data_IF_230065481989
#
_entry.id   IF_230065481989
#
_cell.length_a   1.000
_cell.length_b   1.000
_cell.length_c   1.000
_cell.angle_alpha   90.00
_cell.angle_beta   90.00
_cell.angle_gamma   90.00
#
_symmetry.space_group_name_H-M   'P 1'
#
loop_
_entity.id
_entity.type
_entity.pdbx_description
1 polymer ?
#
# COMPACT_ATOMS: atom_id res chain seq x y z
N UNK A 1 19.88 -1.61 19.45
CA UNK A 1 18.77 -2.47 19.30
C UNK A 1 18.31 -2.75 18.02
N UNK A 2 17.95 -3.88 17.25
CA UNK A 2 17.46 -3.80 16.01
C UNK A 2 15.88 -3.33 16.35
N UNK A 3 15.12 -2.82 14.83
CA UNK A 3 13.85 -2.21 14.78
C UNK A 3 13.73 -3.44 14.66
N UNK A 4 12.23 -3.51 15.51
CA UNK A 4 10.96 -4.83 14.93
C UNK A 4 10.96 -4.95 13.71
N UNK A 5 10.93 -6.16 13.12
CA UNK A 5 10.67 -6.52 11.56
C UNK A 5 9.75 -5.58 11.03
N UNK A 6 8.53 -4.98 11.49
CA UNK A 6 7.63 -4.35 10.85
C UNK A 6 8.08 -2.84 10.84
N UNK A 7 9.44 -2.07 10.86
CA UNK A 7 9.79 -1.36 10.71
C UNK A 7 11.25 -0.85 10.24
N UNK A 8 11.69 -2.22 9.24
CA UNK A 8 12.97 -2.34 9.30
C UNK A 8 12.75 -1.60 7.49
N UNK A 9 13.60 -1.06 7.12
CA UNK A 9 13.48 -0.38 5.56
C UNK A 9 14.03 -1.42 4.88
N UNK A 10 14.01 -1.09 3.45
CA UNK A 10 15.01 -2.09 2.60
C UNK A 10 16.42 -1.69 2.87
N UNK A 11 17.29 -1.04 2.99
CA UNK A 11 17.88 -0.84 3.10
C UNK A 11 18.62 -1.42 4.95
N UNK A 12 17.33 -1.72 5.84
CA UNK A 12 18.21 -2.46 6.57
C UNK A 12 18.11 -3.97 5.90
N UNK A 13 16.69 -4.38 5.71
CA UNK A 13 16.90 -5.66 5.02
C UNK A 13 17.24 -6.36 3.72
N UNK A 14 18.33 -5.22 2.88
CA UNK A 14 18.52 -5.98 2.05
C UNK A 14 20.45 -4.90 1.44
N UNK A 15 21.10 -4.13 2.65
CA UNK A 15 21.82 -3.65 2.50
C UNK A 15 23.18 -3.69 1.24
N UNK A 16 23.36 -5.00 0.82
CA UNK A 16 23.97 -5.58 -0.55
C UNK A 16 23.64 -4.85 -1.70
N UNK A 17 21.98 -5.15 -1.82
CA UNK A 17 21.27 -4.96 -3.10
C UNK A 17 21.04 -3.42 -2.99
N UNK A 18 21.17 -2.22 -2.35
CA UNK A 18 20.85 -1.06 -2.12
C UNK A 18 22.48 -0.09 -2.42
N UNK A 19 23.57 -0.71 -1.78
CA UNK A 19 24.88 -0.74 -2.08
C UNK A 19 24.88 -1.06 -3.80
N UNK A 20 24.90 -1.64 -4.22
CA UNK A 20 24.74 -2.41 -5.84
C UNK A 20 24.16 -1.51 -6.66
N UNK A 21 22.81 -1.41 -6.65
CA UNK A 21 22.15 -0.55 -6.83
C UNK A 21 22.48 1.13 -7.50
N UNK A 22 22.96 1.64 -6.36
CA UNK A 22 23.50 2.60 -5.85
C UNK A 22 24.96 2.82 -6.76
N UNK A 23 25.75 2.11 -6.89
CA UNK A 23 26.90 2.38 -7.55
C UNK A 23 26.94 2.18 -9.21
N UNK A 24 25.80 0.88 -9.47
CA UNK A 24 25.40 1.52 -11.37
C UNK A 24 24.64 2.11 -11.40
N UNK A 25 24.64 3.38 -11.91
CA UNK A 25 23.61 3.97 -12.67
C UNK A 25 23.97 3.74 -14.58
N UNK A 26 22.95 3.54 -14.79
CA UNK A 26 22.42 3.29 -16.29
C UNK A 26 21.79 3.97 -17.01
N UNK A 27 22.14 4.34 -17.97
CA UNK A 27 21.99 5.49 -19.02
C UNK A 27 20.09 4.69 -19.54
N UNK A 28 18.98 5.73 -19.57
CA UNK A 28 17.34 5.15 -20.04
C UNK A 28 17.88 4.33 -21.22
N UNK A 29 18.62 4.51 -22.10
CA UNK A 29 18.40 3.40 -23.07
C UNK A 29 19.16 2.14 -22.80
N UNK A 30 20.02 1.61 -22.45
CA UNK A 30 20.25 0.52 -21.47
C UNK A 30 19.52 0.36 -20.98
N UNK A 31 19.01 1.13 -19.67
CA UNK A 31 18.15 0.23 -18.72
C UNK A 31 16.72 -0.21 -19.27
N UNK A 32 16.19 0.21 -20.16
CA UNK A 32 14.96 -0.14 -21.19
C UNK A 32 15.14 -1.41 -21.62
N UNK A 33 16.69 -1.93 -22.26
CA UNK A 33 17.04 -2.88 -23.36
C UNK A 33 17.22 -3.82 -21.95
N UNK A 34 18.30 -3.60 -20.80
CA UNK A 34 18.01 -4.89 -19.48
C UNK A 34 16.55 -5.10 -19.05
N UNK A 35 15.74 -3.65 -19.23
CA UNK A 35 14.27 -4.66 -18.25
C UNK A 35 13.13 -5.14 -19.59
N UNK A 36 13.61 -5.13 -21.08
CA UNK A 36 12.94 -5.66 -21.85
C UNK A 36 13.56 -7.21 -21.77
N UNK A 37 14.80 -7.57 -22.09
CA UNK A 37 15.47 -8.68 -22.07
C UNK A 37 14.92 -9.31 -20.41
N UNK A 38 15.15 -8.95 -19.72
CA UNK A 38 14.98 -9.52 -17.89
C UNK A 38 13.17 -9.24 -17.35
N UNK A 39 12.52 -10.66 -17.61
CA UNK A 39 11.16 -10.22 -17.10
C UNK A 39 11.26 -10.09 -15.80
N UNK A 40 12.71 -10.38 -14.53
CA UNK A 40 12.54 -9.85 -13.32
C UNK A 40 12.79 -8.52 -12.92
N UNK A 41 13.32 -7.85 -13.76
CA UNK A 41 13.39 -6.53 -13.49
C UNK A 41 12.54 -5.81 -12.87
N UNK A 42 12.24 -5.15 -11.57
CA UNK A 42 11.74 -4.29 -11.25
C UNK A 42 11.87 -3.02 -10.47
N UNK A 43 11.22 -1.68 -10.48
CA UNK A 43 11.59 -0.85 -9.41
C UNK A 43 11.30 -1.41 -7.84
N UNK A 44 12.52 -1.00 -6.93
CA UNK A 44 12.43 -1.76 -5.89
C UNK A 44 12.20 -0.25 -4.60
N UNK A 45 12.72 0.82 -4.98
CA UNK A 45 12.52 2.24 -4.89
C UNK A 45 12.50 3.32 -5.79
N UNK A 46 11.97 4.08 -5.31
CA UNK A 46 12.03 5.53 -5.72
C UNK A 46 12.67 6.26 -4.52
N UNK A 47 13.16 7.52 -5.32
CA UNK A 47 14.29 8.05 -3.95
C UNK A 47 13.78 9.51 -4.13
N UNK A 48 13.94 10.37 -3.36
CA UNK A 48 13.22 11.82 -2.99
C UNK A 48 14.17 12.70 -4.02
N UNK A 49 15.48 12.49 -4.15
CA UNK A 49 16.07 12.83 -5.82
C UNK A 49 15.87 12.15 -6.84
N UNK A 50 14.97 11.45 -7.37
CA UNK A 50 14.43 11.24 -8.14
C UNK A 50 15.08 10.26 -8.89
N UNK A 51 15.82 9.63 -8.32
CA UNK A 51 16.68 8.16 -8.96
C UNK A 51 15.56 6.76 -8.50
N UNK A 52 15.43 6.05 -9.37
CA UNK A 52 14.60 4.99 -9.28
C UNK A 52 15.93 3.40 -8.77
N UNK A 53 15.55 2.63 -7.86
CA UNK A 53 16.72 1.74 -7.72
C UNK A 53 15.61 0.08 -8.45
N UNK A 54 16.54 -0.14 -8.94
CA UNK A 54 15.74 -1.51 -9.71
C UNK A 54 16.89 -2.53 -9.66
N UNK A 55 15.71 -3.79 -9.57
CA UNK A 55 16.38 -5.17 -9.19
C UNK A 55 15.56 -6.49 -9.64
N UNK A 56 16.50 -7.13 -10.37
CA UNK A 56 15.90 -8.54 -10.59
C UNK A 56 15.90 -9.66 -9.67
N UNK A 57 14.52 -9.58 -9.65
CA UNK A 57 13.62 -10.56 -8.98
C UNK A 57 13.18 -11.93 -8.91
N UNK A 58 13.68 -12.22 -10.50
CA UNK A 58 13.31 -13.13 -11.43
C UNK A 58 12.14 -13.98 -11.12
N UNK A 59 11.78 -15.45 -10.95
CA UNK A 59 10.35 -15.78 -10.72
C UNK A 59 9.51 -15.38 -9.71
N UNK A 60 10.50 -14.86 -8.50
CA UNK A 60 10.07 -14.88 -6.97
C UNK A 60 8.74 -14.19 -6.86
N UNK A 61 8.03 -15.58 -6.50
CA UNK A 61 6.57 -14.80 -6.28
C UNK A 61 6.47 -14.48 -4.76
N UNK A 62 5.96 -13.26 -4.94
CA UNK A 62 5.70 -12.42 -3.71
C UNK A 62 4.50 -12.81 -2.80
N UNK A 63 4.35 -13.43 -1.29
CA UNK A 63 3.90 -13.83 -0.49
C UNK A 63 3.29 -13.25 0.60
N UNK A 64 4.75 -12.33 0.96
CA UNK A 64 5.19 -11.91 2.07
C UNK A 64 4.11 -10.73 2.19
N UNK A 65 3.68 -10.45 3.94
CA UNK A 65 2.91 -9.36 4.13
C UNK A 65 3.63 -7.65 3.86
N UNK A 66 4.47 -7.19 3.18
CA UNK A 66 5.31 -6.23 2.63
C UNK A 66 6.14 -6.51 1.57
N UNK A 67 6.00 -5.40 0.13
CA UNK A 67 6.95 -5.61 -0.52
C UNK A 67 8.90 -5.64 -0.61
N UNK A 68 8.82 -4.94 1.00
CA UNK A 68 10.31 -5.17 1.54
C UNK A 68 10.79 -6.16 1.15
N UNK A 69 10.34 -7.42 2.08
CA UNK A 69 10.33 -8.24 2.70
C UNK A 69 10.62 -9.63 1.64
N UNK A 70 9.53 -9.62 0.34
CA UNK A 70 9.52 -10.17 -0.71
C UNK A 70 10.83 -10.15 -1.60
N UNK A 71 11.56 -8.52 -1.50
CA UNK A 71 12.17 -7.89 -2.24
C UNK A 71 13.62 -8.30 -1.71
N UNK A 72 13.80 -8.52 -0.43
CA UNK A 72 14.96 -9.16 0.57
C UNK A 72 15.02 -10.41 0.20
N UNK A 73 13.88 -11.08 0.48
CA UNK A 73 13.76 -12.98 -0.41
C UNK A 73 14.20 -13.02 -1.30
N UNK A 74 13.67 -12.22 -2.55
CA UNK A 74 14.16 -12.65 -3.52
C UNK A 74 15.89 -12.00 -4.40
N UNK A 75 16.01 -11.02 -3.41
CA UNK A 75 17.13 -10.37 -3.97
C UNK A 75 18.36 -10.80 -2.69
N UNK A 76 18.45 -12.11 -2.24
CA UNK A 76 19.21 -12.24 -0.96
C UNK A 76 20.72 -13.05 -1.88
N UNK A 77 20.25 -13.12 -3.11
CA UNK A 77 21.71 -13.77 -3.97
C UNK A 77 22.87 -12.61 -4.04
N UNK A 78 24.07 -13.13 -4.07
CA UNK A 78 25.20 -12.25 -4.64
C UNK A 78 25.28 -11.74 -5.83
N UNK A 79 24.74 -12.83 -7.06
CA UNK A 79 24.69 -12.19 -8.47
C UNK A 79 23.60 -11.48 -9.00
N UNK A 80 22.88 -10.81 -7.56
CA UNK A 80 21.41 -10.20 -8.16
C UNK A 80 21.79 -8.78 -9.04
N UNK A 81 21.26 -8.72 -10.09
CA UNK A 81 21.48 -7.77 -10.76
C UNK A 81 20.73 -6.45 -10.28
N UNK A 82 21.44 -4.98 -10.24
CA UNK A 82 20.68 -3.99 -9.59
C UNK A 82 21.12 -3.10 -10.00
N UNK A 83 20.74 -1.81 -10.66
CA UNK A 83 21.13 -0.23 -10.98
C UNK A 83 20.41 0.28 -10.71
N UNK A 84 20.68 1.89 -10.97
CA UNK A 84 19.64 2.79 -10.67
C UNK A 84 19.53 3.41 -12.00
N UNK A 85 18.71 4.57 -12.10
CA UNK A 85 18.00 5.03 -13.20
C UNK A 85 18.03 6.79 -13.18
N UNK A 86 17.57 7.32 -13.86
CA UNK A 86 16.90 8.78 -13.36
C UNK A 86 15.14 8.19 -13.17
N UNK A 87 14.32 9.22 -12.23
CA UNK A 87 12.81 8.76 -12.61
C UNK A 87 12.28 9.01 -14.07
N UNK A 88 12.43 10.04 -14.86
CA UNK A 88 12.52 10.21 -16.14
C UNK A 88 12.33 8.83 -16.92
N UNK A 89 13.39 8.02 -16.88
CA UNK A 89 12.72 6.36 -17.28
C UNK A 89 11.24 6.19 -17.25
N UNK A 90 10.28 6.09 -15.68
CA UNK A 90 9.69 6.05 -16.36
C UNK A 90 8.31 6.85 -16.49
N UNK A 91 8.55 8.18 -16.86
CA UNK A 91 8.17 9.09 -18.00
C UNK A 91 7.82 8.50 -19.56
N UNK A 92 8.67 7.26 -20.21
CA UNK A 92 8.96 7.45 -21.39
C UNK A 92 8.04 6.34 -21.49
N UNK A 93 7.33 6.39 -22.81
CA UNK A 93 5.92 5.36 -23.31
C UNK A 93 6.41 4.39 -23.89
N UNK A 94 8.14 4.30 -24.16
CA UNK A 94 9.07 3.45 -24.85
C UNK A 94 8.78 2.15 -23.64
N UNK A 95 9.36 2.50 -22.32
CA UNK A 95 9.30 1.81 -21.35
C UNK A 95 8.25 0.82 -21.26
N UNK A 96 7.06 0.98 -21.53
CA UNK A 96 6.10 0.03 -21.41
C UNK A 96 6.29 -1.44 -21.59
N UNK A 97 6.02 -2.01 -20.40
CA UNK A 97 6.06 -3.60 -19.99
C UNK A 97 5.28 -4.70 -20.01
N UNK A 98 5.24 -5.79 -20.66
CA UNK A 98 3.96 -6.79 -20.60
C UNK A 98 3.70 -6.91 -18.83
N UNK A 99 2.94 -6.30 -18.56
CA UNK A 99 2.68 -6.86 -17.00
C UNK A 99 1.03 -7.35 -16.94
N UNK A 100 0.73 -7.98 -15.60
CA UNK A 100 -0.93 -8.32 -15.66
C UNK A 100 -1.47 -6.94 -15.54
N UNK A 101 -2.93 -7.01 -15.81
CA UNK A 101 -3.94 -6.30 -15.82
C UNK A 101 -3.99 -5.90 -14.13
N UNK A 102 -3.81 -4.36 -13.81
CA UNK A 102 -5.03 -4.28 -12.42
C UNK A 102 -5.87 -4.55 -12.52
N UNK A 103 -6.65 -5.62 -11.54
CA UNK A 103 -7.94 -5.60 -11.05
C UNK A 103 -8.22 -5.45 -9.73
N UNK A 104 -7.75 -4.62 -8.89
CA UNK A 104 -7.99 -3.73 -8.19
C UNK A 104 -6.75 -2.85 -6.79
N UNK A 105 -7.40 -2.20 -6.41
CA UNK A 105 -6.55 -1.15 -5.63
C UNK A 105 -7.11 -1.49 -4.46
N UNK A 106 -6.21 -0.96 -3.29
CA UNK A 106 -6.30 -1.29 -2.02
C UNK A 106 -6.25 -0.04 -1.31
N UNK A 107 -7.08 0.99 -0.64
CA UNK A 107 -6.58 1.63 -0.03
C UNK A 107 -7.10 1.71 1.49
N UNK A 108 -6.44 2.62 2.56
CA UNK A 108 -6.96 2.03 3.67
C UNK A 108 -6.64 2.97 4.65
N UNK A 109 -7.46 3.08 5.93
CA UNK A 109 -7.04 3.90 6.93
C UNK A 109 -6.10 3.94 8.13
N UNK A 110 -5.10 2.58 7.72
CA UNK A 110 -4.17 1.89 8.45
C UNK A 110 -4.63 1.62 9.60
N UNK A 111 -3.79 0.24 10.09
CA UNK A 111 -4.43 -0.43 10.98
C UNK A 111 -5.81 -1.21 11.16
N UNK A 112 -6.32 -1.02 10.17
CA UNK A 112 -8.35 -1.26 9.37
C UNK A 112 -7.95 -3.37 8.91
N UNK A 113 -7.20 -3.62 8.99
CA UNK A 113 -6.99 -5.08 8.45
C UNK A 113 -6.58 -5.17 7.26
N UNK A 114 -6.23 -4.27 7.02
CA UNK A 114 -5.63 -4.03 5.00
C UNK A 114 -5.08 -5.15 4.68
N UNK A 115 -3.86 -5.47 5.37
CA UNK A 115 -2.40 -6.61 5.15
C UNK A 115 -3.53 -7.98 5.27
N UNK A 116 -5.23 -8.26 6.23
CA UNK A 116 -5.11 -9.52 6.12
C UNK A 116 -5.94 -10.03 4.64
N UNK A 117 -6.62 -8.69 3.53
CA UNK A 117 -7.13 -8.96 2.93
C UNK A 117 -6.13 -9.27 1.80
N UNK A 118 -4.96 -8.17 1.81
CA UNK A 118 -4.01 -8.95 0.73
C UNK A 118 -3.56 -9.75 1.01
N UNK A 119 -3.23 -10.28 1.96
CA UNK A 119 -2.21 -11.99 2.03
C UNK A 119 -3.61 -12.76 2.11
N UNK A 120 -4.88 -12.23 1.53
CA UNK A 120 -6.09 -13.55 1.45
C UNK A 120 -5.91 -13.92 0.03
N UNK A 121 -5.87 -12.82 -0.70
CA UNK A 121 -5.50 -12.38 -2.23
C UNK A 121 -4.78 -13.14 -2.76
N UNK A 122 -3.78 -13.21 -2.01
CA UNK A 122 -2.50 -13.76 -2.27
C UNK A 122 -2.36 -15.23 -1.92
N UNK A 123 -2.98 -15.89 -1.69
CA UNK A 123 -3.17 -17.02 -1.74
C UNK A 123 -3.35 -18.03 -2.91
N UNK A 124 -3.79 -17.40 -3.72
CA UNK A 124 -4.36 -17.77 -4.91
C UNK A 124 -3.16 -17.43 -5.86
N UNK A 125 -2.89 -18.43 -6.79
CA UNK A 125 -1.61 -18.22 -7.58
C UNK A 125 -1.86 -17.77 -8.88
N UNK A 126 -2.74 -17.30 -9.26
CA UNK A 126 -3.52 -16.48 -10.14
C UNK A 126 -2.97 -15.02 -10.21
N UNK A 127 -2.91 -14.55 -8.44
CA UNK A 127 -2.95 -13.19 -8.39
C UNK A 127 -1.81 -12.92 -8.07
N UNK A 128 -1.15 -12.10 -8.50
CA UNK A 128 -0.12 -10.99 -8.26
C UNK A 128 -0.53 -10.28 -7.13
N UNK A 129 0.01 -10.06 -5.91
CA UNK A 129 -0.54 -9.27 -4.68
C UNK A 129 0.90 -8.29 -5.07
N UNK A 130 0.62 -7.46 -4.98
CA UNK A 130 2.09 -6.37 -4.19
C UNK A 130 1.39 -5.30 -3.06
N UNK A 131 2.18 -5.78 -1.98
CA UNK A 131 1.63 -5.09 -0.79
C UNK A 131 2.79 -3.97 -0.30
N UNK A 132 1.70 -2.65 -0.07
CA UNK A 132 2.97 -1.68 0.02
C UNK A 132 4.35 -1.49 -0.47
N UNK A 133 3.85 -1.65 -2.10
CA UNK A 133 5.01 -1.06 -2.38
C UNK A 133 6.48 -0.43 -2.24
N UNK A 134 7.31 0.03 -1.72
CA UNK A 134 8.21 0.95 -1.83
C UNK A 134 8.71 1.65 -2.94
N UNK A 135 8.58 1.98 -3.99
CA UNK A 135 8.40 2.68 -5.04
C UNK A 135 7.12 3.54 -5.13
N UNK A 136 6.40 2.95 -4.52
CA UNK A 136 5.12 3.50 -4.14
C UNK A 136 4.80 4.66 -3.01
N UNK A 137 6.06 5.26 -2.49
CA UNK A 137 6.13 5.82 -1.04
C UNK A 137 6.68 7.62 -1.42
N UNK A 138 7.57 7.52 -0.03
CA UNK A 138 7.29 9.50 0.09
C UNK A 138 8.24 9.53 -1.05
N UNK A 139 9.40 9.03 -2.09
CA UNK A 139 9.86 9.38 -3.13
C UNK A 139 9.30 9.50 -4.25
N UNK A 140 8.23 9.16 -4.88
CA UNK A 140 7.42 8.93 -6.28
C UNK A 140 6.74 10.37 -5.45
N UNK A 141 5.67 10.31 -4.77
CA UNK A 141 4.85 11.74 -3.97
C UNK A 141 5.95 12.80 -3.87
N UNK A 142 7.27 13.05 -3.55
CA UNK A 142 8.26 14.17 -3.77
C UNK A 142 8.31 14.85 -5.37
N UNK A 143 8.64 13.79 -5.76
CA UNK A 143 8.93 14.12 -7.14
C UNK A 143 7.62 14.08 -7.81
N UNK A 144 6.75 13.32 -7.75
CA UNK A 144 5.44 14.75 -8.56
C UNK A 144 4.83 15.44 -7.77
N UNK A 145 5.11 15.83 -6.56
CA UNK A 145 4.78 17.15 -6.07
C UNK A 145 5.51 18.56 -5.89
N UNK A 146 7.15 18.23 -6.95
CA UNK A 146 7.88 19.22 -6.56
C UNK A 146 8.48 19.67 -5.49
N UNK A 147 8.70 18.65 -4.65
CA UNK A 147 9.60 18.83 -3.33
C UNK A 147 8.33 18.95 -2.62
N UNK A 148 7.13 18.53 -2.48
CA UNK A 148 5.85 18.74 -1.36
C UNK A 148 5.22 20.19 -1.83
N UNK A 149 5.40 20.98 -2.73
CA UNK A 149 5.57 22.32 -3.26
C UNK A 149 3.90 22.39 -3.70
N UNK A 150 3.45 21.90 -4.70
CA UNK A 150 2.70 21.50 -5.66
C UNK A 150 1.53 20.43 -5.40
N UNK A 151 0.46 20.83 -6.02
CA UNK A 151 -0.63 20.04 -5.90
C UNK A 151 0.01 18.49 -6.44
N UNK A 152 -0.78 17.46 -6.35
CA UNK A 152 -0.42 16.10 -7.26
C UNK A 152 -1.38 16.14 -8.37
N UNK A 153 -1.64 16.96 -9.21
CA UNK A 153 -1.96 17.39 -10.18
C UNK A 153 -1.11 16.31 -11.80
N UNK A 154 -1.42 15.77 -11.76
CA UNK A 154 -0.62 14.68 -13.19
C UNK A 154 -0.11 15.45 -13.98
N UNK A 155 0.86 15.76 -14.76
CA UNK A 155 0.96 15.62 -16.31
C UNK A 155 0.75 14.46 -16.80
N UNK A 156 0.57 14.23 -18.13
CA UNK A 156 0.65 12.99 -18.42
C UNK A 156 1.74 12.53 -18.45
N UNK A 157 3.53 12.87 -18.42
CA UNK A 157 4.23 12.37 -17.97
C UNK A 157 4.17 11.71 -16.08
N UNK A 158 3.80 12.39 -15.47
CA UNK A 158 3.55 11.46 -14.61
C UNK A 158 2.45 10.63 -14.73
N UNK A 159 1.26 10.63 -15.27
CA UNK A 159 0.43 9.74 -15.71
C UNK A 159 1.31 8.44 -16.12
N UNK A 160 1.96 8.68 -17.15
CA UNK A 160 2.94 7.48 -17.54
C UNK A 160 3.63 7.24 -16.71
N UNK A 161 4.34 7.64 -15.78
CA UNK A 161 5.42 7.76 -14.62
C UNK A 161 4.79 6.35 -13.78
N UNK A 162 3.36 6.64 -13.36
CA UNK A 162 2.55 5.45 -11.98
C UNK A 162 2.00 4.62 -13.44
N UNK A 163 1.79 4.34 -14.47
CA UNK A 163 1.38 3.16 -15.49
C UNK A 163 2.56 2.16 -15.36
N UNK A 164 4.02 2.95 -16.29
CA UNK A 164 4.78 2.70 -15.81
C UNK A 164 5.21 1.53 -14.53
N UNK A 165 5.33 2.56 -13.67
CA UNK A 165 5.90 1.92 -12.53
C UNK A 165 4.87 0.69 -12.16
N UNK A 166 3.52 0.63 -12.04
CA UNK A 166 2.35 -0.23 -11.19
C UNK A 166 2.36 -1.22 -12.72
N UNK A 167 2.73 -0.94 -13.94
CA UNK A 167 3.39 -2.18 -14.82
C UNK A 167 4.41 -2.90 -14.73
N UNK A 168 5.72 -2.22 -14.28
CA UNK A 168 6.88 -3.10 -13.40
C UNK A 168 6.47 -3.80 -12.25
N UNK A 169 5.83 -3.13 -11.67
CA UNK A 169 5.80 -4.16 -10.13
C UNK A 169 4.82 -5.22 -10.89
N UNK A 170 3.76 -4.73 -10.94
CA UNK A 170 2.85 -6.22 -12.27
C UNK A 170 3.26 -7.10 -12.91
N UNK A 171 4.88 -7.11 -13.21
CA UNK A 171 5.54 -8.24 -14.04
C UNK A 171 4.83 -9.82 -13.55
N UNK A 172 4.43 -10.63 -14.72
CA UNK A 172 4.03 -11.51 -14.47
C UNK A 172 5.43 -12.56 -13.97
N UNK A 173 5.42 -12.98 -12.90
CA UNK A 173 6.43 -13.94 -12.36
C UNK A 173 6.25 -15.69 -12.06
N UNK A 174 5.00 -16.28 -12.55
CA UNK A 174 4.34 -17.47 -12.77
C UNK A 174 3.47 -17.49 -13.87
N UNK A 175 3.46 -18.65 -14.66
CA UNK A 175 2.43 -19.13 -15.82
C UNK A 175 0.73 -18.69 -15.31
N UNK A 176 0.78 -19.20 -14.04
CA UNK A 176 -0.50 -19.09 -13.13
C UNK A 176 -0.92 -17.96 -13.43
N UNK A 177 -0.29 -16.47 -12.48
CA UNK A 177 -0.93 -15.63 -12.62
C UNK A 177 -1.72 -14.74 -13.75
N UNK A 178 -2.75 -14.13 -13.13
CA UNK A 178 -3.92 -13.32 -14.50
C UNK A 178 -4.01 -11.83 -14.37
N UNK A 179 -3.79 -11.45 -12.90
CA UNK A 179 -4.28 -10.40 -12.65
C UNK A 179 -3.50 -9.91 -11.40
N UNK A 180 -3.30 -8.35 -11.29
CA UNK A 180 -2.29 -7.55 -10.52
C UNK A 180 -3.57 -7.07 -9.01
N UNK A 181 -3.37 -7.05 -7.90
CA UNK A 181 -4.21 -6.29 -6.94
C UNK A 181 -2.63 -5.22 -6.20
N UNK A 182 -3.14 -4.13 -6.04
CA UNK A 182 -2.23 -3.30 -5.34
C UNK A 182 -3.09 -2.59 -4.13
N UNK A 183 -2.38 -3.31 -2.79
CA UNK A 183 -2.39 -2.63 -1.56
C UNK A 183 -1.59 -1.20 -1.03
N UNK A 184 -1.80 -0.25 -1.41
CA UNK A 184 -0.91 1.07 -1.46
C UNK A 184 -1.31 0.92 0.42
N UNK A 185 0.34 1.87 0.84
CA UNK A 185 0.55 2.47 2.76
C UNK A 185 -1.42 3.56 2.97
N UNK A 186 -0.95 3.79 3.91
CA UNK A 186 -2.64 4.14 4.51
C UNK A 186 -2.33 5.59 3.97
N UNK A 187 -1.66 6.41 3.83
CA UNK A 187 -1.34 8.03 3.56
C UNK A 187 -1.07 7.96 1.56
N UNK A 188 -1.11 6.85 1.29
CA UNK A 188 -1.47 6.73 -0.23
C UNK A 188 -2.95 7.10 -0.64
N UNK A 189 -3.91 7.28 0.39
CA UNK A 189 -5.10 7.56 -0.47
C UNK A 189 -5.19 9.18 -0.79
N UNK A 190 -4.35 9.86 0.25
CA UNK A 190 -4.32 11.59 -0.12
C UNK A 190 -3.98 11.64 -2.26
N UNK A 191 -3.24 10.64 -2.23
CA UNK A 191 -3.04 10.87 -3.51
C UNK A 191 -4.10 9.53 -4.87
N UNK A 192 -4.79 9.22 -3.93
CA UNK A 192 -6.07 8.30 -4.57
C UNK A 192 -6.52 9.02 -6.07
N UNK A 193 -6.62 10.25 -6.19
CA UNK A 193 -7.30 11.06 -7.27
C UNK A 193 -6.08 11.29 -8.97
N UNK A 194 -5.01 10.98 -8.09
CA UNK A 194 -4.24 11.18 -9.17
C UNK A 194 -3.76 9.32 -9.77
N UNK A 195 -3.78 8.44 -8.62
CA UNK A 195 -3.34 7.00 -8.91
C UNK A 195 -4.84 6.36 -9.73
N UNK A 196 -6.04 6.65 -9.46
CA UNK A 196 -7.33 7.09 -10.02
C UNK A 196 -7.16 7.56 -11.67
N UNK A 197 -6.47 9.01 -12.07
CA UNK A 197 -6.68 9.27 -13.63
C UNK A 197 -5.47 8.32 -14.19
N UNK A 198 -4.95 7.74 -13.39
CA UNK A 198 -3.55 6.79 -14.11
C UNK A 198 -4.26 5.30 -14.69
N UNK A 199 -5.43 5.15 -13.67
CA UNK A 199 -5.90 3.86 -14.12
C UNK A 199 -7.71 3.66 -14.23
N UNK A 200 -8.18 4.92 -14.75
CA UNK A 200 -9.66 4.72 -14.62
C UNK A 200 -10.62 4.01 -14.28
N UNK A 201 -10.34 2.46 -15.01
CA UNK A 201 -11.50 1.62 -15.02
C UNK A 201 -11.35 0.52 -13.93
N UNK A 202 -9.75 0.90 -12.87
CA UNK A 202 -9.33 -0.35 -12.31
C UNK A 202 -9.96 -0.05 -10.97
N UNK A 203 -11.04 -0.80 -10.35
CA UNK A 203 -12.19 -0.97 -9.34
C UNK A 203 -11.35 -0.82 -8.21
N UNK A 204 -11.37 0.26 -7.00
CA UNK A 204 -10.99 0.37 -5.67
C UNK A 204 -12.06 0.15 -4.61
N UNK A 205 -10.92 -0.33 -3.58
CA UNK A 205 -11.73 -0.35 -2.04
C UNK A 205 -10.86 0.34 -1.31
N UNK A 206 -11.90 1.20 -0.24
CA UNK A 206 -11.22 1.74 1.13
C UNK A 206 -11.61 0.99 2.22
N UNK A 207 -10.59 0.46 2.97
CA UNK A 207 -10.75 0.07 4.25
C UNK A 207 -10.84 0.70 5.41
N UNK A 208 -11.41 0.67 6.60
CA UNK A 208 -11.96 1.73 7.61
C UNK A 208 -12.14 0.76 8.76
N UNK A 209 -12.21 0.80 9.95
CA UNK A 209 -12.66 0.71 10.66
C UNK A 209 -12.76 1.89 12.09
N UNK A 210 -13.51 1.00 13.64
CA UNK A 210 -13.59 1.85 14.79
C UNK A 210 -12.63 2.91 14.67
N UNK A 211 -12.57 4.44 14.74
CA UNK A 211 -11.74 4.98 14.60
C UNK A 211 -10.49 5.21 15.89
N UNK A 212 -11.20 5.37 17.41
CA UNK A 212 -11.11 4.86 18.63
C UNK A 212 -9.96 3.70 18.48
N UNK A 213 -10.12 2.22 17.78
CA UNK A 213 -9.22 1.19 17.61
C UNK A 213 -8.34 1.26 16.61
N UNK A 214 -8.55 2.33 15.90
CA UNK A 214 -7.11 2.36 15.13
C UNK A 214 -6.52 3.84 15.92
N UNK A 215 -6.48 4.42 16.38
CA UNK A 215 -5.84 5.31 17.46
C UNK A 215 -5.65 5.17 18.30
N UNK A 216 -5.71 4.03 19.31
CA UNK A 216 -5.06 3.20 20.28
C UNK A 216 -4.48 2.40 19.99
N UNK A 217 -4.67 1.37 18.31
CA UNK A 217 -3.58 0.57 18.18
C UNK A 217 -2.33 1.50 17.62
N UNK A 218 -2.48 2.51 16.89
CA UNK A 218 -1.24 3.43 16.78
C UNK A 218 -0.31 4.02 17.56
N UNK A 219 -1.22 4.22 18.94
CA UNK A 219 -0.37 4.80 19.79
C UNK A 219 0.78 3.45 20.78
N UNK A 220 -0.08 2.81 20.74
CA UNK A 220 0.40 1.19 21.15
C UNK A 220 1.70 0.84 20.57
N UNK A 221 1.99 1.60 18.92
CA UNK A 221 3.00 0.86 18.46
C UNK A 221 4.21 1.67 18.00
N UNK A 222 4.18 3.05 18.51
CA UNK A 222 5.38 4.48 17.68
C UNK A 222 6.92 3.66 18.02
N UNK A 223 7.23 4.50 17.49
CA UNK A 223 7.40 4.94 15.72
C UNK A 223 6.30 3.24 15.27
N UNK A 224 5.95 3.66 14.27
CA UNK A 224 5.66 2.52 12.96
C UNK A 224 4.86 3.65 11.51
N UNK A 225 5.22 3.27 10.56
CA UNK A 225 4.62 3.36 9.46
C UNK A 225 4.69 5.05 9.17
N UNK A 226 3.22 5.82 9.03
CA UNK A 226 2.76 6.75 9.09
C UNK A 226 3.45 7.91 9.71
N UNK A 227 3.82 7.54 11.54
CA UNK A 227 4.28 8.24 12.57
C UNK A 227 5.57 8.94 12.29
N UNK A 228 6.62 8.25 11.36
CA UNK A 228 7.63 8.81 10.77
C UNK A 228 7.43 10.38 10.18
N UNK A 229 6.15 10.14 9.65
CA UNK A 229 6.04 11.83 9.01
C UNK A 229 5.83 13.25 9.41
N UNK A 230 5.70 12.64 10.89
CA UNK A 230 5.23 14.10 12.03
C UNK A 230 6.55 14.68 11.59
N UNK A 231 6.14 16.13 11.61
CA UNK A 231 7.25 17.49 10.77
C UNK A 231 7.88 17.18 9.76
N UNK A 232 7.57 16.03 8.91
CA UNK A 232 8.27 16.52 7.71
C UNK A 232 6.97 17.05 6.79
N UNK A 233 7.59 17.64 5.43
CA UNK A 233 6.83 17.90 4.17
C UNK A 233 5.63 17.51 4.08
N UNK A 234 6.13 15.88 4.03
CA UNK A 234 4.68 14.67 3.73
C UNK A 234 3.84 15.65 4.44
N UNK A 235 3.84 15.01 5.50
CA UNK A 235 2.78 15.17 6.94
C UNK A 235 2.18 16.90 6.79
N UNK A 236 2.87 17.81 6.42
CA UNK A 236 2.37 19.37 6.43
C UNK A 236 1.45 19.26 4.65
N UNK A 237 1.89 18.45 3.57
CA UNK A 237 1.09 18.31 2.84
C UNK A 237 -0.19 17.81 2.86
N UNK A 238 0.40 16.49 3.61
CA UNK A 238 -0.92 15.93 4.01
C UNK A 238 -2.17 16.29 4.70
N UNK A 239 -1.42 16.96 5.43
CA UNK A 239 -2.63 17.95 6.81
C UNK A 239 -3.07 19.28 6.31
N UNK A 240 -2.31 19.63 5.47
CA UNK A 240 -2.65 21.34 4.99
C UNK A 240 -2.27 22.15 6.24
N UNK A 241 -1.04 21.78 6.94
CA UNK A 241 -0.69 22.77 7.53
C UNK A 241 0.88 22.56 7.70
N UNK A 242 1.48 23.77 8.50
CA UNK A 242 3.14 23.65 8.42
C UNK A 242 4.05 22.53 9.21
N UNK A 243 5.45 22.45 8.82
CA UNK A 243 5.72 21.35 9.21
C UNK A 243 5.94 21.47 10.80
N UNK A 244 6.29 22.45 11.06
CA UNK A 244 6.57 23.21 12.37
C UNK A 244 5.09 23.04 13.45
N UNK A 245 3.93 22.99 12.79
CA UNK A 245 2.66 22.96 13.68
C UNK A 245 2.42 21.57 13.50
N UNK A 246 2.69 20.25 12.55
CA UNK A 246 2.64 18.93 12.73
C UNK A 246 3.59 18.34 13.62
N UNK A 247 4.75 19.16 13.97
CA UNK A 247 5.70 18.88 14.66
C UNK A 247 5.20 18.46 16.08
N UNK A 248 4.58 20.29 16.51
CA UNK A 248 4.11 20.37 17.67
C UNK A 248 2.68 19.43 18.23
N UNK A 249 2.46 18.93 16.98
CA UNK A 249 1.02 17.87 18.00
C UNK A 249 1.74 17.20 19.02
N UNK A 250 0.61 16.62 19.81
CA UNK A 250 0.66 15.31 20.58
C UNK A 250 0.61 14.03 19.50
N UNK A 251 0.83 13.32 20.02
CA UNK A 251 1.11 11.76 18.97
C UNK A 251 -0.89 11.34 18.94
N UNK A 252 -1.51 11.73 19.94
CA UNK A 252 -3.33 11.41 19.70
C UNK A 252 -3.73 12.01 18.33
N UNK A 253 -3.55 13.40 18.61
CA UNK A 253 -3.85 14.42 18.06
C UNK A 253 -2.92 14.68 16.37
N UNK A 254 -1.90 13.67 16.73
CA UNK A 254 -1.37 13.65 15.20
C UNK A 254 -2.12 12.43 14.26
N UNK A 255 -2.24 11.41 15.09
CA UNK A 255 -3.12 10.26 14.41
C UNK A 255 -4.51 10.38 14.27
N UNK A 256 -4.84 11.33 14.90
CA UNK A 256 -6.44 11.37 14.65
C UNK A 256 -6.42 12.63 13.45
N UNK A 257 -5.32 13.41 13.40
CA UNK A 257 -5.42 14.69 11.94
C UNK A 257 -4.94 13.57 10.75
N UNK A 258 -3.99 12.57 10.78
CA UNK A 258 -3.51 11.45 10.26
C UNK A 258 -4.81 10.80 9.53
N UNK A 259 -5.93 10.46 10.47
CA UNK A 259 -7.24 9.55 9.51
C UNK A 259 -7.96 10.37 9.27
N UNK A 260 -8.53 11.73 9.87
CA UNK A 260 -9.12 12.26 8.72
C UNK A 260 -9.14 12.86 8.01
N UNK A 261 -7.46 12.69 7.78
CA UNK A 261 -7.35 13.44 6.10
C UNK A 261 -7.53 12.25 5.32
N UNK A 262 -7.08 10.83 5.77
CA UNK A 262 -7.56 10.03 5.08
C UNK A 262 -9.01 9.26 4.59
N UNK A 263 -9.55 9.59 5.53
CA UNK A 263 -11.12 9.37 4.84
C UNK A 263 -11.76 10.54 4.28
N UNK A 264 -11.69 11.82 4.73
CA UNK A 264 -11.84 12.92 3.83
C UNK A 264 -11.67 12.65 2.48
N UNK A 265 -9.98 12.29 1.98
CA UNK A 265 -9.41 11.84 0.67
C UNK A 265 -10.43 10.42 0.29
N UNK A 266 -10.83 9.50 0.67
CA UNK A 266 -11.44 8.57 0.39
C UNK A 266 -13.10 8.69 -0.10
N UNK A 267 -13.68 10.22 0.84
CA UNK A 267 -15.24 10.25 0.61
C UNK A 267 -15.07 11.47 -1.07
N UNK A 268 -13.72 12.05 -0.55
CA UNK A 268 -13.47 13.82 -1.91
C UNK A 268 -13.29 12.63 -3.55
N UNK A 269 -12.95 11.60 -3.55
CA UNK A 269 -12.10 10.97 -4.48
C UNK A 269 -12.88 11.30 -6.08
N UNK A 270 -14.08 11.65 -5.96
CA UNK A 270 -14.91 12.24 -7.28
C UNK A 270 -15.99 11.07 -7.75
N UNK A 271 -15.98 11.38 -8.83
CA UNK A 271 -17.41 9.86 -9.67
C UNK A 271 -16.63 8.58 -10.00
N UNK A 272 -15.65 8.18 -9.51
CA UNK A 272 -15.07 6.97 -9.81
C UNK A 272 -15.29 6.01 -8.32
N UNK A 273 -16.29 5.28 -8.70
CA UNK A 273 -16.98 3.92 -7.39
C UNK A 273 -15.69 3.65 -6.50
N UNK A 274 -15.88 3.64 -5.71
CA UNK A 274 -14.97 2.97 -4.73
C UNK A 274 -16.12 1.98 -3.68
N UNK A 275 -15.37 1.02 -3.54
CA UNK A 275 -16.28 0.41 -2.71
C UNK A 275 -15.75 0.40 -1.06
N UNK A 276 -16.44 1.24 -0.07
CA UNK A 276 -16.24 1.52 1.38
C UNK A 276 -16.06 0.17 1.93
N UNK A 277 -15.35 -0.54 2.78
CA UNK A 277 -15.65 -1.71 3.68
C UNK A 277 -14.57 -1.48 5.20
N UNK A 278 -16.05 -1.57 5.90
CA UNK A 278 -15.68 -1.88 7.08
C UNK A 278 -15.07 -3.09 7.41
N UNK A 279 -13.69 -2.79 8.60
CA UNK A 279 -13.22 -3.81 8.95
C UNK A 279 -13.86 -5.00 9.53
N UNK A 280 -15.06 -4.80 9.72
CA UNK A 280 -16.20 -5.66 10.44
C UNK A 280 -16.94 -6.41 9.57
N UNK A 281 -16.64 -6.14 8.31
CA UNK A 281 -17.37 -6.53 7.52
C UNK A 281 -16.11 -7.83 6.52
N UNK A 282 -14.93 -7.41 6.83
CA UNK A 282 -14.10 -8.37 6.62
C UNK A 282 -13.61 -9.71 7.16
N UNK A 283 -14.45 -10.82 6.50
CA UNK A 283 -14.92 -12.00 7.63
C UNK A 283 -15.04 -12.66 6.58
N UNK A 284 -14.38 -14.33 6.91
CA UNK A 284 -13.82 -15.41 5.97
C UNK A 284 -15.36 -15.98 5.09
N UNK A 285 -16.23 -15.91 5.95
CA UNK A 285 -17.33 -16.69 5.53
C UNK A 285 -18.16 -15.39 3.99
N UNK A 286 -18.06 -14.03 4.09
CA UNK A 286 -18.73 -13.21 3.21
C UNK A 286 -17.44 -12.96 1.98
N UNK A 287 -16.21 -13.63 2.46
CA UNK A 287 -15.19 -12.67 1.78
C UNK A 287 -15.41 -12.64 -0.11
N UNK A 288 -16.41 -13.87 -0.55
CA UNK A 288 -16.41 -14.01 -1.48
C UNK A 288 -17.46 -12.96 -2.38
N UNK A 289 -18.32 -12.70 -1.55
CA UNK A 289 -19.50 -11.21 -1.66
C UNK A 289 -18.77 -10.31 -1.68
N UNK A 290 -18.11 -9.81 -0.87
CA UNK A 290 -17.28 -8.69 -0.77
C UNK A 290 -15.92 -8.62 -1.66
N UNK A 291 -15.86 -9.53 -2.28
CA UNK A 291 -14.48 -9.34 -3.77
C UNK A 291 -15.16 -9.17 -4.74
N UNK A 292 -16.31 -9.81 -4.85
CA UNK A 292 -17.21 -9.23 -6.33
C UNK A 292 -17.78 -8.26 -5.86
N UNK A 293 -18.46 -7.71 -5.28
CA UNK A 293 -18.70 -6.16 -4.98
C UNK A 293 -17.61 -5.06 -4.69
N UNK A 294 -16.78 -5.23 -4.48
CA UNK A 294 -15.13 -4.68 -4.35
C UNK A 294 -14.54 -4.27 -5.99
N UNK A 295 -14.63 -5.41 -6.27
CA UNK A 295 -13.24 -5.65 -7.71
C UNK A 295 -13.94 -6.48 -8.96
N UNK A 296 -15.17 -6.97 -8.99
CA UNK A 296 -15.72 -7.53 -10.22
C UNK A 296 -14.79 -8.77 -10.08
N UNK A 297 -14.75 -9.08 -9.01
CA UNK A 297 -13.68 -10.54 -8.73
C UNK A 297 -14.68 -11.48 -8.23
N UNK A 298 -14.86 -13.10 -9.26
CA UNK A 298 -15.70 -14.03 -8.37
C UNK A 298 -14.32 -15.17 -8.47
N UNK A 299 -13.16 -15.14 -7.54
CA UNK A 299 -12.85 -16.79 -7.56
C UNK A 299 -13.41 -17.98 -7.55
N UNK A 300 -12.67 -18.95 -8.07
CA UNK A 300 -13.31 -20.10 -8.55
C UNK A 300 -13.13 -21.07 -7.02
N UNK A 301 -14.06 -21.81 -6.79
CA UNK A 301 -14.48 -22.55 -5.25
C UNK A 301 -12.95 -22.57 -4.74
N UNK A 302 -12.34 -23.41 -5.38
CA UNK A 302 -10.59 -23.71 -4.93
C UNK A 302 -10.09 -22.63 -4.45
N UNK A 303 -10.01 -21.47 -5.39
CA UNK A 303 -9.21 -20.21 -4.99
C UNK A 303 -9.95 -19.63 -3.42
N UNK A 304 -11.02 -19.76 -3.61
CA UNK A 304 -11.83 -18.95 -2.57
C UNK A 304 -11.50 -19.89 -1.24
N UNK A 305 -11.43 -20.97 -1.23
CA UNK A 305 -11.24 -22.05 -0.15
C UNK A 305 -9.40 -21.51 0.44
N UNK A 306 -8.89 -21.58 -0.41
CA UNK A 306 -7.42 -21.29 -0.11
C UNK A 306 -7.73 -19.60 0.61
N UNK A 307 -8.00 -18.17 -0.61
CA UNK A 307 -7.78 -17.54 0.21
C UNK A 307 -8.90 -17.22 1.61
N UNK A 308 -9.69 -18.27 2.12
CA UNK A 308 -10.37 -17.81 3.61
C UNK A 308 -9.28 -18.59 4.60
N UNK A 309 -8.65 -19.82 4.24
CA UNK A 309 -7.90 -20.10 5.05
C UNK A 309 -7.01 -19.17 5.51
N UNK A 310 -6.61 -17.53 5.25
CA UNK A 310 -5.49 -16.94 5.83
C UNK A 310 -6.53 -16.26 6.84
N UNK A 311 -7.41 -16.22 6.98
CA UNK A 311 -8.78 -15.62 8.42
C UNK A 311 -7.97 -16.77 9.46
N UNK A 312 -7.58 -17.74 9.65
CA UNK A 312 -6.85 -18.64 10.96
C UNK A 312 -5.76 -18.15 11.31
N UNK A 313 -4.69 -17.44 10.26
CA UNK A 313 -3.27 -16.96 11.02
C UNK A 313 -3.58 -15.25 10.70
N UNK A 314 -2.25 -14.55 11.64
CA UNK A 314 -2.05 -13.89 12.14
C UNK A 314 -1.35 -12.82 10.66
N UNK A 315 -1.87 -12.25 10.03
CA UNK A 315 -1.55 -11.15 8.89
C UNK A 315 -0.56 -10.88 8.84
N UNK A 316 0.24 -10.98 9.99
CA UNK A 316 1.34 -10.36 10.10
C UNK A 316 2.53 -11.42 10.34
N UNK A 317 2.63 -12.19 10.67
CA UNK A 317 3.35 -13.47 10.36
C UNK A 317 3.45 -14.38 8.77
N UNK A 318 4.78 -14.45 8.80
CA UNK A 318 4.98 -14.66 7.03
C UNK A 318 4.95 -16.36 7.19
N UNK A 319 5.21 -16.62 8.28
CA UNK A 319 5.48 -18.32 8.95
C UNK A 319 4.46 -19.33 8.92
N UNK A 320 3.17 -18.21 9.31
CA UNK A 320 1.72 -18.63 9.99
C UNK A 320 2.22 -19.45 11.05
N UNK A 321 2.66 -19.63 11.44
CA UNK A 321 3.07 -20.06 13.07
C UNK A 321 2.25 -19.44 14.13
N UNK A 322 1.38 -17.96 14.09
CA UNK A 322 0.47 -17.38 14.82
C UNK A 322 -1.16 -17.40 14.26
N UNK A 323 -1.62 -18.51 15.10
CA UNK A 323 -3.42 -18.04 15.20
C UNK A 323 -3.71 -16.67 15.20
N UNK A 324 -4.86 -16.81 14.14
CA UNK A 324 -5.62 -15.38 14.16
C UNK A 324 -6.16 -15.48 16.09
N UNK A 325 -6.02 -14.28 16.74
CA UNK A 325 -6.37 -13.91 17.85
C UNK A 325 -6.94 -12.72 17.65
N UNK A 326 -8.51 -12.17 18.09
CA UNK A 326 -9.01 -10.85 17.72
C UNK A 326 -8.91 -10.02 18.86
N UNK A 327 -8.08 -9.08 18.52
CA UNK A 327 -7.55 -8.39 19.09
C UNK A 327 -8.37 -7.08 19.77
N UNK A 328 -9.95 -6.70 19.66
CA UNK A 328 -10.57 -6.12 19.46
C UNK A 328 -10.64 -6.02 21.54
N UNK A 329 -11.59 -6.80 21.72
CA UNK A 329 -11.49 -6.39 23.60
C UNK A 329 -10.56 -5.94 24.30
N UNK A 330 -9.08 -6.43 23.97
CA UNK A 330 -8.08 -5.61 24.38
C UNK A 330 -8.08 -4.19 24.07
N UNK A 331 -8.14 -3.69 22.58
CA UNK A 331 -7.84 -2.47 21.82
C UNK A 331 -9.23 -1.55 23.09
N UNK A 332 -10.20 -2.08 23.09
CA UNK A 332 -11.60 -1.36 23.56
C UNK A 332 -11.53 -0.96 25.40
N UNK A 333 -10.38 -1.63 25.71
CA UNK A 333 -10.00 -1.86 27.37
C UNK A 333 -8.79 -0.43 27.47
N UNK A 334 -7.90 -0.02 26.00
CA UNK A 334 -7.38 0.74 26.06
C UNK A 334 -7.97 2.21 25.55
N UNK A 335 -9.19 2.23 24.97
CA UNK A 335 -9.94 3.47 25.18
C UNK A 335 -9.82 4.41 26.04
N UNK A 336 -9.45 5.42 26.34
CA UNK A 336 -9.37 6.63 27.06
C UNK A 336 -10.27 7.95 27.01
N UNK A 337 -10.93 8.34 27.67
CA UNK A 337 -11.50 9.65 27.66
C UNK A 337 -11.07 10.58 26.62
N UNK A 338 -9.60 10.16 26.90
CA UNK A 338 -8.93 11.51 25.81
C UNK A 338 -8.87 10.95 24.53
N UNK A 339 -8.99 9.82 24.42
CA UNK A 339 -9.45 9.03 22.63
C UNK A 339 -10.98 9.34 22.13
N UNK A 340 -11.82 9.43 23.27
CA UNK A 340 -12.75 9.20 22.72
C UNK A 340 -13.43 10.17 22.05
N UNK A 341 -12.62 11.73 23.14
CA UNK A 341 -13.42 12.97 22.95
C UNK A 341 -12.44 13.52 21.62
N UNK A 342 -11.15 12.92 21.24
CA UNK A 342 -11.10 13.44 19.65
C UNK A 342 -11.70 12.46 18.80
N UNK A 343 -12.08 11.44 18.77
CA UNK A 343 -13.18 10.69 17.74
C UNK A 343 -14.33 11.56 17.83
N UNK A 344 -14.94 11.94 18.53
CA UNK A 344 -16.25 12.48 19.19
C UNK A 344 -16.03 14.02 17.88
N UNK A 345 -14.41 14.26 17.82
CA UNK A 345 -14.53 15.99 17.78
C UNK A 345 -14.19 16.07 16.28
N UNK A 346 -13.22 14.66 15.39
CA UNK A 346 -12.95 14.77 14.41
C UNK A 346 -12.88 13.47 13.59
N UNK A 347 -13.57 12.92 14.20
CA UNK A 347 -13.54 10.96 13.12
C UNK A 347 -15.40 10.66 13.02
N UNK A 348 -15.75 11.04 14.05
CA UNK A 348 -17.36 10.65 14.58
C UNK A 348 -18.11 10.60 13.31
N UNK A 349 -18.24 12.14 12.74
CA UNK A 349 -19.07 12.11 11.12
C UNK A 349 -18.60 11.46 10.24
N UNK A 350 -17.27 11.34 9.82
CA UNK A 350 -16.76 10.74 8.82
C UNK A 350 -16.86 9.30 8.90
N UNK A 351 -16.52 8.56 10.23
CA UNK A 351 -16.83 7.07 10.23
C UNK A 351 -18.54 6.80 9.93
N UNK A 352 -19.13 7.86 10.43
CA UNK A 352 -20.76 7.27 10.41
C UNK A 352 -21.16 7.75 8.39
N UNK A 353 -20.39 9.10 7.99
CA UNK A 353 -20.77 8.99 6.32
C UNK A 353 -19.52 7.80 5.58
N UNK A 354 -18.96 7.03 6.62
CA UNK A 354 -18.41 5.63 5.83
C UNK A 354 -19.31 4.80 5.36
N UNK A 355 -20.29 4.80 6.89
CA UNK A 355 -20.88 3.52 7.27
C UNK A 355 -22.23 3.75 6.40
N UNK A 356 -22.79 4.77 6.06
CA UNK A 356 -23.64 5.05 5.31
C UNK A 356 -23.52 4.42 4.17
N UNK A 357 -22.22 4.57 3.05
CA UNK A 357 -21.87 4.25 1.72
C UNK A 357 -21.32 2.95 1.59
N UNK A 358 -21.26 2.40 2.92
CA UNK A 358 -21.10 0.93 2.86
C UNK A 358 -21.86 0.23 2.21
N UNK A 359 -21.81 -0.80 1.91
CA UNK A 359 -22.64 -2.47 1.10
C UNK A 359 -23.06 -2.96 2.48
N UNK A 360 -24.04 -3.37 2.46
CA UNK A 360 -24.23 -4.42 3.59
C UNK A 360 -23.89 -5.99 3.26
N UNK A 361 -22.93 -6.29 3.54
CA UNK A 361 -22.83 -7.79 2.93
C UNK A 361 -23.41 -8.23 5.03
N UNK A 362 -24.62 -8.59 4.41
CA UNK A 362 -25.57 -9.10 5.27
C UNK A 362 -25.17 -10.56 5.31
N UNK A 363 -24.88 -11.26 6.56
CA UNK A 363 -25.18 -12.79 6.54
C UNK A 363 -26.03 -13.39 6.51
N UNK A 364 -26.58 -13.64 5.33
CA UNK A 364 -27.86 -14.73 5.05
C UNK A 364 -27.30 -16.01 5.62
N UNK A 365 -27.50 -16.06 7.09
CA UNK A 365 -27.44 -17.60 7.84
C UNK A 365 -28.64 -17.89 7.89
#
# INVERSE_FOLDING_TARGET
MQLPAEFQQLETLAPALISRATQWFSSNREARTMIQERPGLIPVQVTGDGRVLWADVGEYVFTEWKFRNSVAAAAAGEDVVAFSTDVDLLMEEALAVESLPPAGFIFQVSRCGSTLLARSLARSLDNCVINEASPLHEGLWRVVTDGWREDAALTDAHVTLLRNLIGCLGRRRSAAQRRLFVKFRSWNVVFMRAIRRAFPDVPALFIYRDPAEVLVSALAREPFGYSRLKGTPASAYILGITAEESAAMDGLSFHAAMNAAYMIAAMRQGDAPITFVNYEQLRRETLGELLAAAFGYTPSREQLILMRDQFEFYSKDEQESTRFASDRARKRLLITPAVLRVVERDLARLYEAAERVSPNFRLYG
#
